data_IF_416354983773
#
_entry.id   IF_416354983773
#
_cell.length_a   1.000
_cell.length_b   1.000
_cell.length_c   1.000
_cell.angle_alpha   90.00
_cell.angle_beta   90.00
_cell.angle_gamma   90.00
#
_symmetry.space_group_name_H-M   'P 1'
#
loop_
_entity.id
_entity.type
_entity.pdbx_description
1 polymer ?
#
# COMPACT_ATOMS: atom_id res chain seq x y z
N UNK A 1 22.66 -0.83 -0.23
CA UNK A 1 22.36 0.66 -0.86
C UNK A 1 22.85 1.88 0.30
N UNK A 2 23.33 3.32 -0.99
CA UNK A 2 24.01 3.84 -0.33
C UNK A 2 23.26 5.30 -0.54
N UNK A 3 22.84 6.51 0.17
CA UNK A 3 21.91 7.47 0.29
C UNK A 3 22.83 8.71 0.36
N UNK A 4 23.92 8.73 0.87
CA UNK A 4 24.97 9.94 1.66
C UNK A 4 26.27 9.56 1.42
N UNK A 5 27.19 11.04 1.75
CA UNK A 5 28.55 10.88 1.47
C UNK A 5 28.99 9.90 2.64
N UNK A 6 28.50 9.97 3.73
CA UNK A 6 28.65 9.50 4.92
C UNK A 6 28.48 8.11 4.71
N UNK A 7 27.16 7.18 4.18
CA UNK A 7 27.39 6.03 3.69
C UNK A 7 27.88 5.09 2.61
N UNK A 8 28.66 6.16 1.78
CA UNK A 8 29.68 5.62 0.71
C UNK A 8 31.17 5.87 1.52
N UNK A 9 31.44 6.39 3.06
CA UNK A 9 32.78 6.61 3.59
C UNK A 9 32.57 5.08 3.99
N UNK A 10 31.62 4.60 4.81
CA UNK A 10 31.43 3.69 5.65
C UNK A 10 31.78 2.65 4.84
N UNK A 11 31.02 2.44 3.65
CA UNK A 11 31.02 1.66 2.33
C UNK A 11 32.16 0.86 2.05
N UNK A 12 33.06 2.14 1.82
CA UNK A 12 34.28 2.20 1.13
C UNK A 12 35.46 1.59 2.56
N UNK A 13 35.00 2.26 3.77
CA UNK A 13 36.07 1.58 5.08
C UNK A 13 35.78 -0.08 5.31
N UNK A 14 34.80 -0.19 5.07
CA UNK A 14 34.64 -1.74 4.91
C UNK A 14 34.73 -2.53 4.03
N UNK A 15 35.79 -2.13 3.06
CA UNK A 15 36.17 -3.10 2.12
C UNK A 15 35.25 -2.66 0.63
N UNK A 16 34.61 -2.00 0.67
CA UNK A 16 33.37 -1.27 -0.42
C UNK A 16 32.84 -2.83 -1.41
N UNK A 17 33.18 -2.67 -2.55
CA UNK A 17 32.30 -4.22 -3.44
C UNK A 17 31.37 -3.36 -4.28
N UNK A 18 30.79 -3.78 -5.28
CA UNK A 18 29.02 -3.36 -5.35
C UNK A 18 28.13 -2.97 -4.84
N UNK A 19 27.85 -2.04 -4.95
CA UNK A 19 26.74 -1.12 -4.52
C UNK A 19 25.73 -0.44 -5.46
N UNK A 20 24.53 -0.22 -4.84
CA UNK A 20 23.38 0.62 -5.42
C UNK A 20 23.59 2.00 -4.87
N UNK A 21 23.34 2.54 -5.43
CA UNK A 21 23.38 4.14 -4.91
C UNK A 21 21.90 4.92 -5.56
N UNK A 22 21.31 5.74 -4.51
CA UNK A 22 20.11 6.29 -4.53
C UNK A 22 20.38 7.48 -4.78
N UNK A 23 20.31 8.44 -5.18
CA UNK A 23 19.77 9.93 -5.94
C UNK A 23 18.80 10.35 -5.36
N UNK A 24 18.88 11.82 -4.94
CA UNK A 24 17.98 12.61 -4.68
C UNK A 24 17.17 13.14 -6.05
N UNK A 25 16.50 13.29 -6.98
CA UNK A 25 16.10 14.09 -7.85
C UNK A 25 14.95 14.89 -7.82
N UNK A 26 14.38 15.56 -5.97
CA UNK A 26 13.54 16.60 -5.96
C UNK A 26 12.66 16.17 -5.23
N UNK A 27 12.56 14.16 -5.02
CA UNK A 27 11.61 13.94 -3.84
C UNK A 27 11.74 14.34 -2.18
N UNK A 28 13.04 15.11 -2.08
CA UNK A 28 13.63 15.21 -0.73
C UNK A 28 13.45 14.47 0.56
N UNK A 29 13.94 13.45 0.10
CA UNK A 29 13.11 12.06 0.79
C UNK A 29 14.63 11.27 2.05
N UNK A 30 15.02 10.75 0.62
CA UNK A 30 16.12 9.94 0.44
C UNK A 30 16.88 9.79 -0.29
N UNK A 31 18.61 10.25 -0.97
CA UNK A 31 19.35 10.35 -1.52
C UNK A 31 20.33 11.10 -2.00
N UNK A 32 21.34 10.78 -2.29
CA UNK A 32 22.47 11.53 -2.27
C UNK A 32 21.74 13.14 -3.42
N UNK A 33 22.36 14.32 -2.66
CA UNK A 33 21.31 15.55 -3.52
C UNK A 33 22.74 15.41 -5.05
N UNK A 34 21.98 16.40 -5.79
CA UNK A 34 22.52 16.22 -6.93
C UNK A 34 23.45 17.46 -7.16
N UNK A 35 23.54 18.27 -5.96
CA UNK A 35 25.22 18.97 -6.15
C UNK A 35 26.15 18.16 -5.45
N UNK A 36 26.07 17.14 -4.65
CA UNK A 36 27.14 16.19 -4.36
C UNK A 36 27.46 14.64 -5.06
N UNK A 37 26.90 15.07 -6.60
CA UNK A 37 27.52 13.62 -7.47
C UNK A 37 28.59 13.95 -7.96
N UNK A 38 29.31 15.05 -8.08
CA UNK A 38 30.90 15.05 -8.24
C UNK A 38 31.91 14.83 -7.34
N UNK A 39 31.25 14.37 -5.77
CA UNK A 39 32.52 14.04 -5.55
C UNK A 39 33.61 12.97 -5.29
N UNK A 40 34.57 13.09 -4.90
CA UNK A 40 35.33 12.04 -5.62
C UNK A 40 35.13 10.56 -4.69
N UNK A 41 34.72 10.52 -3.82
CA UNK A 41 34.14 9.50 -3.01
C UNK A 41 33.44 8.41 -3.70
N UNK A 42 32.03 9.16 -4.42
CA UNK A 42 31.40 8.85 -5.64
C UNK A 42 32.45 7.88 -6.70
N UNK A 43 32.86 8.56 -7.14
CA UNK A 43 33.85 8.02 -7.85
C UNK A 43 34.35 6.79 -7.46
N UNK A 44 34.72 6.70 -6.47
CA UNK A 44 35.60 5.19 -5.86
C UNK A 44 34.20 4.32 -5.83
N UNK A 45 32.90 4.02 -6.08
CA UNK A 45 31.95 3.23 -6.22
C UNK A 45 31.56 2.02 -7.19
N UNK A 46 31.89 0.95 -7.06
CA UNK A 46 31.38 0.60 -8.01
C UNK A 46 29.83 0.16 -7.92
N UNK A 47 29.53 1.02 -8.59
CA UNK A 47 28.01 0.85 -9.03
C UNK A 47 27.18 0.34 -9.85
N UNK A 48 26.55 -0.85 -9.24
CA UNK A 48 25.58 -1.47 -9.99
C UNK A 48 24.06 -0.63 -10.60
N UNK A 49 23.45 -0.76 -9.63
CA UNK A 49 21.84 0.28 -9.94
C UNK A 49 22.18 1.48 -9.39
N UNK A 50 22.19 2.74 -10.26
CA UNK A 50 21.96 3.95 -10.24
C UNK A 50 20.57 4.09 -9.94
N UNK A 51 19.91 4.67 -8.85
CA UNK A 51 18.33 5.12 -8.33
C UNK A 51 18.13 6.22 -8.41
N UNK A 52 16.82 6.90 -8.56
CA UNK A 52 16.06 7.65 -8.16
C UNK A 52 14.27 7.03 -7.76
N UNK A 53 13.80 8.68 -7.29
CA UNK A 53 12.27 8.10 -6.97
C UNK A 53 11.38 9.73 -7.35
N UNK A 54 10.88 9.32 -8.33
CA UNK A 54 9.82 10.14 -8.53
C UNK A 54 8.34 10.39 -7.67
N UNK A 55 8.02 11.66 -6.87
CA UNK A 55 7.46 12.42 -6.08
C UNK A 55 5.94 12.27 -6.68
N UNK A 56 5.82 12.61 -7.64
CA UNK A 56 4.12 12.93 -8.03
C UNK A 56 4.12 12.22 -9.41
N UNK A 57 4.72 10.61 -9.68
CA UNK A 57 4.17 9.84 -10.86
C UNK A 57 3.06 9.14 -10.82
N UNK A 58 1.98 9.29 -10.07
CA UNK A 58 0.63 8.87 -9.74
C UNK A 58 -0.19 10.22 -10.49
N UNK A 59 0.66 11.44 -10.82
CA UNK A 59 -0.46 12.70 -11.18
C UNK A 59 -0.04 13.33 -12.45
N UNK A 60 -0.75 13.97 -13.56
CA UNK A 60 0.56 14.52 -14.48
C UNK A 60 0.33 15.82 -14.07
N UNK A 61 1.81 16.01 -13.64
CA UNK A 61 2.53 17.46 -13.46
C UNK A 61 3.71 17.69 -13.81
N UNK A 62 4.29 18.97 -14.23
CA UNK A 62 5.51 19.11 -14.85
C UNK A 62 6.65 18.65 -14.16
N UNK A 63 6.33 18.59 -12.51
CA UNK A 63 7.31 17.96 -11.80
C UNK A 63 8.13 16.82 -12.48
N UNK A 64 7.18 16.03 -12.28
CA UNK A 64 7.58 13.87 -13.23
C UNK A 64 8.72 14.59 -14.17
N UNK A 65 8.75 15.51 -15.41
CA UNK A 65 9.67 15.60 -16.24
C UNK A 65 10.99 16.57 -15.65
N UNK A 66 10.82 17.28 -14.90
CA UNK A 66 11.62 18.47 -13.85
C UNK A 66 12.65 16.86 -13.28
N UNK A 67 12.28 15.85 -12.46
CA UNK A 67 12.74 14.75 -12.29
C UNK A 67 13.77 14.04 -13.11
N UNK A 68 12.72 13.70 -14.11
CA UNK A 68 13.28 12.65 -15.22
C UNK A 68 14.63 13.42 -15.57
N UNK A 69 14.66 14.96 -16.11
CA UNK A 69 16.01 15.26 -16.57
C UNK A 69 16.96 15.32 -15.55
N UNK A 70 16.46 15.45 -14.15
CA UNK A 70 17.36 15.62 -13.33
C UNK A 70 18.02 14.44 -12.87
N UNK A 71 17.25 13.57 -13.02
CA UNK A 71 17.60 11.85 -13.20
C UNK A 71 18.52 11.65 -14.74
N UNK A 72 18.65 11.96 -15.58
CA UNK A 72 19.29 11.90 -16.89
C UNK A 72 21.00 12.49 -16.68
N UNK A 73 20.43 13.82 -15.74
CA UNK A 73 22.19 14.30 -15.32
C UNK A 73 22.81 13.59 -14.50
N UNK A 74 22.08 12.97 -13.53
CA UNK A 74 22.80 12.08 -12.48
C UNK A 74 23.33 10.83 -13.67
N UNK A 75 22.75 10.25 -14.36
CA UNK A 75 23.57 9.27 -15.45
C UNK A 75 24.83 9.47 -15.78
N UNK A 76 24.59 10.94 -16.39
CA UNK A 76 25.19 11.35 -16.84
C UNK A 76 27.21 11.75 -16.46
N UNK A 77 26.74 11.86 -15.38
CA UNK A 77 28.02 12.37 -14.58
C UNK A 77 28.07 11.07 -13.18
N UNK A 78 27.25 10.17 -12.77
CA UNK A 78 27.55 8.89 -12.14
C UNK A 78 28.14 7.69 -12.74
N UNK A 79 29.49 7.44 -12.89
CA UNK A 79 29.13 5.64 -13.53
C UNK A 79 28.89 4.76 -12.75
N UNK A 80 27.83 3.59 -13.30
CA UNK A 80 27.00 3.24 -13.01
C UNK A 80 26.85 1.84 -14.12
N UNK A 81 26.13 0.62 -13.74
CA UNK A 81 26.00 -0.58 -14.68
C UNK A 81 24.80 -0.19 -14.89
N UNK A 82 23.44 -0.47 -14.61
CA UNK A 82 22.34 -0.25 -14.35
C UNK A 82 21.55 1.27 -14.28
N UNK A 83 20.35 1.53 -14.54
CA UNK A 83 19.74 2.72 -13.87
C UNK A 83 18.35 2.21 -13.58
N UNK A 84 17.88 2.88 -12.53
CA UNK A 84 16.68 2.71 -12.59
C UNK A 84 15.57 4.19 -11.45
N UNK A 85 14.28 4.19 -12.51
CA UNK A 85 13.91 5.88 -12.12
C UNK A 85 12.21 5.32 -11.33
N UNK A 86 11.79 4.37 -12.28
CA UNK A 86 10.19 3.92 -12.38
C UNK A 86 9.65 3.08 -11.07
N UNK A 87 8.88 3.75 -10.28
CA UNK A 87 8.25 2.59 -9.25
C UNK A 87 6.55 2.23 -10.35
N UNK A 88 5.84 1.80 -9.71
CA UNK A 88 4.40 0.95 -10.13
C UNK A 88 3.69 2.39 -11.43
N UNK A 89 3.70 3.70 -10.47
CA UNK A 89 3.05 4.49 -11.49
C UNK A 89 4.01 5.41 -12.45
N UNK A 90 5.50 5.20 -12.20
CA UNK A 90 6.13 5.83 -13.06
C UNK A 90 6.49 5.33 -14.49
N UNK A 91 5.84 3.74 -14.05
CA UNK A 91 6.14 2.58 -15.25
C UNK A 91 4.66 3.25 -16.69
N UNK A 92 3.79 3.87 -16.11
CA UNK A 92 3.01 4.30 -17.02
C UNK A 92 3.20 5.63 -17.73
N UNK A 93 4.09 6.41 -16.89
CA UNK A 93 4.48 7.89 -17.60
C UNK A 93 5.38 7.14 -19.23
N UNK A 94 5.83 6.36 -19.31
CA UNK A 94 5.93 5.80 -20.53
C UNK A 94 7.53 5.50 -20.19
N UNK A 95 8.34 4.60 -21.58
CA UNK A 95 9.66 3.98 -21.44
C UNK A 95 11.10 5.46 -21.26
N UNK A 96 10.28 6.40 -21.12
CA UNK A 96 11.60 7.76 -21.05
C UNK A 96 11.89 7.81 -19.58
N UNK A 97 11.20 6.92 -18.74
CA UNK A 97 11.47 6.99 -17.42
C UNK A 97 11.65 5.66 -16.08
N UNK A 98 11.64 4.68 -17.59
CA UNK A 98 12.10 3.14 -17.37
C UNK A 98 13.47 3.25 -16.87
N UNK A 99 14.83 3.20 -17.81
CA UNK A 99 15.94 2.68 -17.17
C UNK A 99 15.87 1.36 -17.80
N UNK A 100 16.87 0.78 -17.12
CA UNK A 100 17.13 -0.93 -17.56
C UNK A 100 16.48 -1.65 -16.84
N UNK A 101 16.08 -1.04 -15.33
CA UNK A 101 15.01 -1.99 -14.74
C UNK A 101 14.22 -1.09 -13.96
N UNK A 102 12.90 -1.63 -13.96
CA UNK A 102 11.93 -0.85 -12.96
C UNK A 102 11.70 -1.34 -11.87
N UNK A 103 10.57 -0.72 -10.46
CA UNK A 103 10.74 -1.54 -9.46
C UNK A 103 9.15 -0.80 -9.64
N UNK A 104 8.48 -2.05 -9.89
CA UNK A 104 6.94 -2.15 -8.95
C UNK A 104 6.92 -2.76 -8.20
N UNK A 105 5.93 -2.31 -7.26
CA UNK A 105 5.31 -2.67 -5.69
C UNK A 105 3.68 -2.60 -6.18
N UNK A 106 3.48 -1.31 -5.91
CA UNK A 106 1.56 -1.45 -5.91
C UNK A 106 0.89 -2.37 -6.94
N UNK A 107 1.21 -2.32 -8.28
CA UNK A 107 0.93 -3.16 -9.21
C UNK A 107 1.20 -4.67 -9.45
N UNK A 108 2.22 -5.08 -8.18
CA UNK A 108 2.33 -6.31 -8.39
C UNK A 108 1.02 -7.57 -7.20
N UNK A 109 0.60 -5.80 -6.82
CA UNK A 109 -0.79 -6.54 -5.81
C UNK A 109 -2.13 -6.37 -6.19
N UNK A 110 -2.20 -5.51 -7.45
CA UNK A 110 -3.43 -5.21 -7.81
C UNK A 110 -3.78 -4.16 -7.76
N UNK A 111 -2.83 -3.08 -6.93
CA UNK A 111 -3.76 -1.70 -6.85
C UNK A 111 -2.97 -1.21 -8.48
N UNK A 112 -3.98 0.45 -8.58
CA UNK A 112 -4.17 0.92 -9.95
C UNK A 112 -3.48 2.29 -9.67
N UNK A 113 -2.00 2.37 -9.83
CA UNK A 113 -1.79 3.90 -9.42
C UNK A 113 -2.10 4.71 -10.09
N UNK A 114 -2.32 4.52 -11.43
CA UNK A 114 -2.47 5.43 -12.85
C UNK A 114 -4.55 5.01 -13.14
N UNK A 115 -4.71 5.73 -13.85
CA UNK A 115 -6.06 5.58 -14.50
C UNK A 115 -5.46 4.61 -15.62
N UNK A 116 -4.72 4.77 -16.10
CA UNK A 116 -4.23 4.00 -17.55
C UNK A 116 -4.02 2.47 -17.61
N UNK A 117 -3.65 2.18 -16.26
CA UNK A 117 -3.08 0.85 -15.73
C UNK A 117 -4.50 -0.15 -15.48
N UNK A 118 -5.61 1.10 -14.99
CA UNK A 118 -7.01 -0.14 -14.59
C UNK A 118 -7.27 -0.90 -14.81
N UNK A 119 -7.13 -1.14 -16.96
CA UNK A 119 -7.54 -2.65 -17.50
C UNK A 119 -6.43 -3.66 -17.44
N UNK A 120 -5.44 -3.20 -17.08
CA UNK A 120 -4.33 -4.05 -17.09
C UNK A 120 -4.12 -5.07 -15.67
N UNK A 121 -4.41 -4.54 -14.46
CA UNK A 121 -4.05 -4.81 -13.36
C UNK A 121 -5.01 -5.63 -13.02
N UNK A 122 -4.91 -6.72 -11.85
CA UNK A 122 -6.15 -7.27 -11.58
C UNK A 122 -5.55 -7.65 -9.47
N UNK A 123 -6.75 -7.47 -8.68
CA UNK A 123 -6.95 -7.70 -7.52
C UNK A 123 -5.95 -8.78 -7.33
N UNK A 124 -5.11 -8.98 -6.60
CA UNK A 124 -4.56 -10.38 -5.98
C UNK A 124 -4.35 -10.84 -4.31
N UNK A 125 -5.14 -9.75 -3.39
CA UNK A 125 -5.32 -9.75 -2.27
C UNK A 125 -6.13 -10.07 -1.82
N UNK A 126 -6.89 -10.91 -0.93
CA UNK A 126 -8.54 -11.43 -0.63
C UNK A 126 -8.74 -11.51 0.42
N UNK A 127 -8.57 -10.86 1.63
CA UNK A 127 -8.83 -11.03 2.92
C UNK A 127 -9.54 -11.98 3.33
N UNK A 128 -9.94 -12.38 4.29
CA UNK A 128 -11.22 -13.06 4.96
C UNK A 128 -10.77 -13.46 6.36
N UNK A 129 -12.18 -13.26 6.62
CA UNK A 129 -12.13 -13.06 8.23
C UNK A 129 -13.22 -14.57 8.85
N UNK A 130 -12.95 -15.46 9.84
CA UNK A 130 -13.88 -16.00 10.51
C UNK A 130 -15.11 -15.52 11.36
N UNK A 131 -16.45 -16.12 11.12
CA UNK A 131 -17.27 -15.62 12.26
C UNK A 131 -17.09 -16.06 13.40
N UNK A 132 -16.94 -15.77 14.65
CA UNK A 132 -16.42 -16.23 15.80
C UNK A 132 -17.47 -16.20 16.46
N UNK A 133 -18.56 -15.76 16.34
CA UNK A 133 -19.97 -15.63 17.34
C UNK A 133 -20.93 -14.89 16.55
N UNK A 134 -21.97 -15.62 16.64
CA UNK A 134 -23.41 -15.56 15.46
C UNK A 134 -24.30 -14.74 17.07
N UNK A 135 -24.98 -13.91 17.02
CA UNK A 135 -26.41 -13.11 17.88
C UNK A 135 -27.25 -12.83 17.70
N UNK A 136 -28.34 -12.63 18.03
CA UNK A 136 -29.73 -11.91 17.70
C UNK A 136 -29.85 -10.84 18.36
N UNK A 137 -29.83 -9.93 18.25
CA UNK A 137 -30.00 -8.31 18.56
C UNK A 137 -31.91 -8.18 18.47
N UNK A 138 -32.05 -7.47 19.92
CA UNK A 138 -33.84 -7.06 19.84
C UNK A 138 -33.63 -5.24 19.34
N UNK A 139 -34.83 -4.99 18.85
CA UNK A 139 -34.80 -3.75 18.75
C UNK A 139 -34.84 -2.59 19.97
N UNK A 140 -33.81 -1.61 19.61
CA UNK A 140 -33.15 -1.10 21.03
C UNK A 140 -31.88 -1.63 21.15
N UNK A 141 -31.23 -3.09 20.96
CA UNK A 141 -30.17 -3.51 21.42
C UNK A 141 -28.73 -2.76 20.45
N UNK A 142 -27.61 -2.03 21.56
CA UNK A 142 -26.80 -1.44 20.65
C UNK A 142 -25.33 -2.36 20.32
N UNK A 143 -24.72 -2.05 19.47
CA UNK A 143 -23.25 -2.67 19.42
C UNK A 143 -22.39 -1.56 19.20
N UNK A 144 -21.65 -2.24 19.95
CA UNK A 144 -20.10 -1.94 20.16
C UNK A 144 -19.69 -0.68 20.87
N UNK A 145 -18.45 -0.20 21.00
CA UNK A 145 -18.15 1.02 22.03
C UNK A 145 -18.65 2.06 21.58
N UNK A 146 -19.10 3.00 22.33
CA UNK A 146 -19.80 4.14 22.57
C UNK A 146 -21.72 3.74 21.59
N UNK A 147 -22.28 2.56 21.27
CA UNK A 147 -23.03 2.45 21.33
C UNK A 147 -23.49 3.44 19.29
N UNK A 148 -22.57 3.10 18.49
CA UNK A 148 -22.87 3.90 17.39
C UNK A 148 -23.79 3.31 16.62
N UNK A 149 -23.93 1.97 17.12
CA UNK A 149 -25.09 1.38 16.09
C UNK A 149 -26.14 0.83 17.32
N UNK A 150 -27.42 1.35 17.18
CA UNK A 150 -28.70 0.78 17.33
C UNK A 150 -29.46 0.31 16.51
N UNK A 151 -29.85 -1.20 16.48
CA UNK A 151 -30.57 -2.17 16.06
C UNK A 151 -32.23 -1.27 15.94
N UNK A 152 -32.91 -1.06 14.74
CA UNK A 152 -34.26 -0.73 14.66
C UNK A 152 -35.26 -1.66 14.85
N UNK A 153 -34.71 -2.74 14.51
CA UNK A 153 -36.03 -4.13 14.22
C UNK A 153 -34.61 -5.51 15.22
N UNK A 154 -35.45 -6.58 15.28
CA UNK A 154 -34.69 -8.25 14.98
C UNK A 154 -33.73 -7.78 14.37
N UNK A 155 -32.48 -8.25 14.53
CA UNK A 155 -31.74 -8.46 13.79
C UNK A 155 -30.50 -9.19 13.94
N UNK A 156 -30.22 -10.41 13.13
CA UNK A 156 -28.73 -11.45 12.93
C UNK A 156 -27.88 -10.53 12.97
N UNK A 157 -26.49 -11.15 13.68
CA UNK A 157 -25.19 -10.59 13.12
C UNK A 157 -24.07 -11.53 13.93
N UNK A 158 -23.08 -10.91 13.10
CA UNK A 158 -21.64 -11.97 13.36
C UNK A 158 -20.65 -11.10 13.98
N UNK A 159 -20.20 -11.69 14.63
CA UNK A 159 -18.23 -11.05 15.46
C UNK A 159 -17.46 -12.03 14.67
N UNK A 160 -16.97 -10.72 13.66
CA UNK A 160 -16.01 -11.36 12.71
C UNK A 160 -13.93 -11.53 13.43
N UNK A 161 -13.53 -12.36 13.11
CA UNK A 161 -12.22 -12.28 13.82
C UNK A 161 -10.89 -11.31 13.24
N UNK A 162 -11.48 -10.03 12.79
CA UNK A 162 -10.86 -8.89 11.98
C UNK A 162 -10.92 -7.46 13.17
N UNK A 163 -9.65 -6.73 13.43
CA UNK A 163 -10.15 -5.56 13.98
C UNK A 163 -8.47 -4.68 13.44
N UNK A 164 -9.30 -3.18 14.08
CA UNK A 164 -7.78 -2.27 14.25
C UNK A 164 -6.57 -2.86 14.06
N UNK A 165 -6.31 -3.98 15.21
CA UNK A 165 -4.40 -4.62 15.30
C UNK A 165 -4.18 -5.66 13.83
N UNK A 166 -5.03 -5.64 13.29
CA UNK A 166 -5.05 -6.77 12.11
C UNK A 166 -4.88 -5.62 10.91
N UNK A 167 -5.36 -4.40 10.82
CA UNK A 167 -5.19 -3.08 9.74
C UNK A 167 -6.31 -3.09 9.26
N UNK A 168 -7.43 -3.81 9.81
CA UNK A 168 -8.83 -3.28 9.17
C UNK A 168 -9.20 -1.87 10.59
N UNK A 169 -9.07 -0.78 10.05
CA UNK A 169 -8.88 0.30 11.07
C UNK A 169 -10.09 1.14 10.89
N UNK A 170 -9.94 1.93 12.06
CA UNK A 170 -11.56 2.30 12.73
C UNK A 170 -12.35 3.13 11.41
N UNK A 171 -11.70 3.58 10.46
CA UNK A 171 -12.31 4.15 9.09
C UNK A 171 -13.11 3.61 8.43
N UNK A 172 -13.58 2.10 9.08
CA UNK A 172 -14.29 1.36 8.10
C UNK A 172 -15.41 1.05 9.12
N UNK A 173 -15.16 1.71 10.10
CA UNK A 173 -16.49 1.69 11.35
C UNK A 173 -17.82 1.83 10.63
N UNK A 174 -19.42 1.75 10.33
CA UNK A 174 -20.24 2.12 9.71
C UNK A 174 -19.87 2.69 8.15
N UNK A 175 -19.07 1.69 7.94
CA UNK A 175 -18.89 1.82 6.35
C UNK A 175 -18.37 0.48 5.19
N UNK A 176 -17.81 -0.16 6.57
CA UNK A 176 -16.98 -1.59 5.93
C UNK A 176 -18.16 -2.46 5.80
N UNK A 177 -17.55 -3.21 3.99
CA UNK A 177 -18.24 -3.98 3.34
C UNK A 177 -17.66 -5.07 4.07
N UNK A 178 -18.41 -6.62 4.07
CA UNK A 178 -17.84 -7.88 3.75
C UNK A 178 -18.43 -8.69 2.94
N UNK A 179 -18.76 -9.42 2.50
CA UNK A 179 -19.17 -10.36 1.80
C UNK A 179 -19.04 -11.70 1.93
N UNK A 180 -20.19 -12.58 1.35
CA UNK A 180 -20.45 -13.95 1.25
C UNK A 180 -21.36 -14.50 0.54
N UNK A 181 -20.67 -15.18 -1.10
CA UNK A 181 -21.38 -15.83 -1.70
C UNK A 181 -21.59 -14.52 -2.71
N UNK A 182 -21.05 -13.16 -2.77
CA UNK A 182 -21.44 -12.09 -3.50
C UNK A 182 -22.24 -11.27 -2.71
N UNK A 183 -23.12 -11.97 -1.85
CA UNK A 183 -23.62 -10.91 -0.64
C UNK A 183 -23.41 -9.84 0.20
N UNK A 184 -23.81 -8.87 0.65
CA UNK A 184 -22.93 -7.81 1.09
C UNK A 184 -23.29 -8.04 2.75
N UNK A 185 -22.47 -7.94 3.65
CA UNK A 185 -22.64 -7.73 4.76
C UNK A 185 -22.15 -6.57 6.04
N UNK A 186 -23.07 -5.54 5.89
CA UNK A 186 -22.52 -4.26 6.37
C UNK A 186 -21.83 -4.26 7.12
N UNK A 187 -20.58 -3.18 8.18
CA UNK A 187 -20.02 -3.59 9.06
C UNK A 187 -21.26 -2.56 10.29
N UNK A 188 -21.18 -2.54 11.23
CA UNK A 188 -22.49 -2.37 12.03
C UNK A 188 -21.47 -1.63 13.35
N UNK A 189 -21.68 -0.79 13.81
CA UNK A 189 -20.90 0.04 15.30
C UNK A 189 -19.19 0.07 14.60
N UNK A 190 -18.74 0.56 15.77
CA UNK A 190 -16.78 0.66 15.69
C UNK A 190 -16.32 -0.58 15.48
N UNK A 191 -15.34 -0.52 14.73
CA UNK A 191 -14.19 -1.37 14.61
C UNK A 191 -13.48 -1.42 15.81
N UNK A 192 -13.30 -2.66 16.46
CA UNK A 192 -12.65 -3.04 18.23
C UNK A 192 -11.30 -3.41 17.48
N UNK A 193 -10.31 -3.96 18.68
CA UNK A 193 -8.88 -4.09 18.77
C UNK A 193 -8.85 -5.58 17.77
N UNK A 194 -9.63 -6.40 17.77
CA UNK A 194 -9.11 -7.84 17.15
C UNK A 194 -10.58 -8.03 16.21
N UNK A 195 -12.12 -7.22 16.40
CA UNK A 195 -13.36 -7.90 15.98
C UNK A 195 -13.96 -6.52 15.54
N UNK A 196 -15.26 -7.05 14.40
CA UNK A 196 -15.84 -6.36 13.84
C UNK A 196 -17.16 -7.22 13.94
N UNK A 197 -18.25 -6.24 14.15
CA UNK A 197 -19.39 -6.73 13.83
C UNK A 197 -20.50 -6.60 12.30
N UNK A 198 -20.95 -7.57 11.93
CA UNK A 198 -21.92 -7.49 10.79
C UNK A 198 -23.17 -7.92 10.60
N UNK A 199 -23.80 -7.31 9.47
CA UNK A 199 -24.88 -7.55 9.46
C UNK A 199 -25.10 -8.98 8.68
N UNK A 200 -25.87 -10.25 9.61
CA UNK A 200 -25.96 -11.03 8.56
C UNK A 200 -27.39 -11.29 8.00
N UNK A 201 -28.57 -10.23 8.01
CA UNK A 201 -29.47 -10.34 7.56
C UNK A 201 -29.49 -10.94 5.91
N UNK A 202 -28.26 -10.77 5.07
CA UNK A 202 -28.58 -10.73 3.82
C UNK A 202 -27.94 -12.53 3.50
N UNK A 203 -27.54 -13.27 4.50
CA UNK A 203 -26.69 -14.71 4.65
C UNK A 203 -27.38 -15.34 6.10
N UNK A 204 -28.37 -15.46 6.76
CA UNK A 204 -28.89 -16.07 7.35
C UNK A 204 -28.08 -17.69 8.04
N UNK A 205 -27.76 -18.13 6.43
CA UNK A 205 -27.16 -19.35 6.67
C UNK A 205 -25.77 -19.44 7.70
N UNK A 206 -25.14 -18.39 7.48
CA UNK A 206 -23.71 -18.25 8.47
C UNK A 206 -23.93 -18.38 9.93
N UNK A 207 -23.06 -19.20 10.02
CA UNK A 207 -22.89 -19.87 11.27
C UNK A 207 -21.13 -19.52 12.06
N UNK A 208 -21.30 -19.52 13.46
CA UNK A 208 -19.53 -19.47 13.57
C UNK A 208 -18.92 -20.80 13.53
N UNK A 209 -17.52 -19.95 12.90
CA UNK A 209 -16.60 -20.71 12.19
C UNK A 209 -16.90 -20.74 10.58
N UNK A 210 -17.55 -20.29 9.91
CA UNK A 210 -17.78 -19.51 8.41
C UNK A 210 -16.66 -18.28 8.25
N UNK A 211 -16.65 -18.09 7.18
CA UNK A 211 -15.02 -17.17 6.31
C UNK A 211 -16.26 -16.67 5.19
N UNK A 212 -16.23 -15.28 6.11
CA UNK A 212 -16.38 -14.12 5.24
C UNK A 212 -15.53 -13.42 4.54
N UNK A 213 -15.98 -12.82 3.16
CA UNK A 213 -14.49 -12.17 2.31
C UNK A 213 -14.67 -10.60 2.94
N UNK A 214 -13.36 -9.59 2.68
CA UNK A 214 -13.53 -8.66 3.05
C UNK A 214 -13.77 -7.89 1.84
N UNK A 215 -14.34 -6.35 1.79
CA UNK A 215 -14.10 -5.72 0.44
C UNK A 215 -12.77 -4.93 0.51
N UNK A 216 -12.41 -5.54 -0.19
CA UNK A 216 -10.74 -4.68 -0.29
C UNK A 216 -10.38 -5.13 -1.76
N UNK A 217 -11.15 -4.68 -2.72
CA UNK A 217 -10.56 -3.91 -4.15
C UNK A 217 -9.96 -2.45 -3.83
N UNK A 218 -8.69 -2.57 -3.79
CA UNK A 218 -7.92 -1.43 -3.89
C UNK A 218 -8.45 0.06 -3.78
N UNK A 219 -8.55 0.15 -5.24
CA UNK A 219 -8.90 1.61 -5.61
C UNK A 219 -10.23 2.19 -4.61
N UNK A 220 -11.73 1.32 -4.56
CA UNK A 220 -12.59 1.65 -4.43
C UNK A 220 -12.07 1.33 -2.65
N UNK A 221 -11.79 0.65 -2.12
CA UNK A 221 -11.09 0.07 -0.76
C UNK A 221 -10.38 1.83 0.14
N UNK A 222 -9.47 2.52 -0.85
CA UNK A 222 -8.85 3.36 -0.35
C UNK A 222 -9.71 4.83 -0.70
N UNK A 223 -10.86 4.81 -1.83
CA UNK A 223 -11.88 5.55 -1.90
C UNK A 223 -12.43 5.72 -0.28
N UNK A 224 -13.30 4.52 -0.29
CA UNK A 224 -14.01 4.62 0.70
C UNK A 224 -13.76 4.73 2.05
N UNK A 225 -12.18 4.37 2.54
CA UNK A 225 -11.31 4.78 3.68
C UNK A 225 -10.84 5.80 3.84
N UNK A 226 -10.07 6.17 3.06
CA UNK A 226 -9.03 7.62 2.93
C UNK A 226 -7.85 7.31 2.66
N UNK A 227 -7.97 6.06 3.13
CA UNK A 227 -6.50 5.77 2.69
C UNK A 227 -5.78 5.09 1.22
N UNK A 228 -4.32 5.28 1.52
CA UNK A 228 -3.97 4.92 0.31
C UNK A 228 -3.80 3.07 -0.26
N UNK A 229 -3.79 3.24 -1.30
CA UNK A 229 -3.69 1.34 -1.84
C UNK A 229 -2.49 0.90 -1.26
N UNK A 230 -1.63 1.51 -0.68
CA UNK A 230 -0.58 1.15 -0.18
C UNK A 230 -0.57 0.97 1.12
N UNK A 231 -1.22 1.85 1.82
CA UNK A 231 -1.53 1.60 3.35
C UNK A 231 -2.27 0.52 3.50
N UNK A 232 -3.35 0.20 2.42
CA UNK A 232 -4.18 -1.03 2.45
C UNK A 232 -3.48 -1.98 2.53
N UNK A 233 -2.42 -2.32 1.84
CA UNK A 233 -1.57 -3.79 2.02
C UNK A 233 -0.62 -3.90 3.13
N UNK A 234 -0.04 -2.55 3.13
CA UNK A 234 0.98 -2.72 4.28
C UNK A 234 0.46 -2.75 5.66
N UNK A 235 -0.79 -2.32 6.05
CA UNK A 235 -1.26 -2.20 7.23
C UNK A 235 -2.08 -3.80 7.28
N UNK A 236 -2.18 -4.78 6.43
CA UNK A 236 -2.71 -5.81 6.73
C UNK A 236 -1.49 -6.51 7.38
N UNK A 237 -1.57 -7.07 8.89
CA UNK A 237 -1.18 -7.79 9.85
C UNK A 237 -0.44 -8.94 9.98
N UNK A 238 0.64 -9.17 10.80
CA UNK A 238 1.25 -10.23 10.79
C UNK A 238 0.02 -11.20 11.10
N UNK A 239 -0.99 -11.30 11.72
CA UNK A 239 -2.03 -12.24 11.94
C UNK A 239 -2.58 -13.00 11.02
N UNK A 240 -2.65 -12.25 9.64
CA UNK A 240 -3.00 -13.60 8.54
C UNK A 240 -2.47 -14.44 8.40
N UNK A 241 -3.02 -15.54 8.24
CA UNK A 241 -2.23 -16.56 8.10
C UNK A 241 -1.33 -16.41 7.14
N UNK A 242 -0.38 -17.43 6.46
CA UNK A 242 0.27 -17.57 5.89
C UNK A 242 -0.02 -18.77 4.88
#
# INVERSE_FOLDING_TARGET
>A
MINSLHQAQLWLAAGGGLCDLMVDSGINRLGLPMDALGDEIIARLDIDLLMSHLACADEDVPFNEIQRQRWEQAKAQVRHRRSSLAGSSGIALGAAYHGELTRPGLSLYGGVPRPELAGELRQVAFPEAAIMQVRELQAGDSVGYNSTYTAAAPQRVGVVSIGYADGYLRCWSGKGMLHSAGRPLPVLGRVSMDMTVIDLTAAPELSEGDWVSLDYALPEAAAASGLSQYELLTLLGRRFGR
#
